data_IF_108874696703
#
_entry.id   IF_108874696703
#
_cell.length_a   1.000
_cell.length_b   1.000
_cell.length_c   1.000
_cell.angle_alpha   90.00
_cell.angle_beta   90.00
_cell.angle_gamma   90.00
#
_symmetry.space_group_name_H-M   'P 1'
#
loop_
_entity.id
_entity.type
_entity.pdbx_description
1 polymer ?
#
# COMPACT_ATOMS: atom_id res chain seq x y z
N UNK A 1 4.36 21.84 -41.57
CA UNK A 1 4.42 21.01 -40.54
C UNK A 1 3.55 20.84 -39.48
N UNK A 2 2.04 20.72 -39.64
CA UNK A 2 1.03 20.92 -38.58
C UNK A 2 -0.06 20.31 -39.08
N UNK A 3 0.29 19.34 -40.24
CA UNK A 3 -1.15 18.11 -40.62
C UNK A 3 -1.20 17.23 -40.22
N UNK A 4 -0.30 16.69 -39.97
CA UNK A 4 0.17 15.31 -39.76
C UNK A 4 0.22 14.97 -38.13
N UNK A 5 0.56 16.07 -37.38
CA UNK A 5 0.66 15.86 -36.07
C UNK A 5 -1.49 16.31 -35.60
N UNK A 6 -2.26 16.50 -36.20
CA UNK A 6 -3.16 16.64 -35.74
C UNK A 6 -4.27 15.06 -36.38
N UNK A 7 -3.47 14.67 -37.51
CA UNK A 7 -4.03 13.17 -38.05
C UNK A 7 -3.76 11.84 -36.58
N UNK A 8 -2.82 12.01 -35.92
CA UNK A 8 -2.44 11.23 -35.22
C UNK A 8 -3.20 11.05 -33.85
N UNK A 9 -3.30 12.61 -33.31
CA UNK A 9 -3.93 13.12 -32.23
C UNK A 9 -5.63 12.18 -32.50
N UNK A 10 -5.94 12.40 -33.35
CA UNK A 10 -7.78 12.09 -34.32
C UNK A 10 -7.50 10.57 -34.38
N UNK A 11 -6.65 9.94 -34.64
CA UNK A 11 -6.66 8.56 -34.62
C UNK A 11 -6.89 8.19 -33.03
N UNK A 12 -5.81 8.53 -32.38
CA UNK A 12 -5.71 8.49 -30.74
C UNK A 12 -7.05 8.56 -30.56
N UNK A 13 -8.05 9.11 -30.56
CA UNK A 13 -9.36 9.44 -29.70
C UNK A 13 -10.11 8.50 -30.26
N UNK A 14 -10.02 8.10 -31.36
CA UNK A 14 -11.26 7.47 -32.61
C UNK A 14 -10.74 5.89 -31.87
N UNK A 15 -9.18 5.29 -31.28
CA UNK A 15 -9.58 3.86 -30.65
C UNK A 15 -10.33 4.01 -29.19
N UNK A 16 -9.98 4.79 -29.20
CA UNK A 16 -10.19 5.17 -27.25
C UNK A 16 -12.14 4.94 -27.39
N UNK A 17 -12.80 5.89 -28.27
CA UNK A 17 -13.99 5.28 -28.43
C UNK A 17 -14.78 4.41 -28.83
N UNK A 18 -13.70 3.18 -29.50
CA UNK A 18 -14.51 1.77 -29.96
C UNK A 18 -14.41 1.33 -29.08
N UNK A 19 -13.29 1.49 -28.01
CA UNK A 19 -13.28 0.46 -26.98
C UNK A 19 -14.45 0.46 -25.34
N UNK A 20 -14.81 1.84 -25.38
CA UNK A 20 -15.99 2.62 -24.88
C UNK A 20 -17.06 1.47 -24.99
N UNK A 21 -17.41 1.48 -26.03
CA UNK A 21 -18.92 0.78 -26.83
C UNK A 21 -18.68 -0.33 -27.02
N UNK A 22 -17.93 -1.27 -26.83
CA UNK A 22 -17.78 -2.71 -26.86
C UNK A 22 -18.29 -3.20 -25.02
N UNK A 23 -18.16 -2.59 -24.69
CA UNK A 23 -18.37 -2.90 -22.83
C UNK A 23 -20.19 -2.24 -22.85
N UNK A 24 -21.03 -1.76 -23.04
CA UNK A 24 -22.38 -1.27 -23.31
C UNK A 24 -23.55 -2.40 -23.81
N UNK A 25 -22.62 -3.39 -24.35
CA UNK A 25 -24.02 -4.23 -24.62
C UNK A 25 -23.89 -5.30 -24.35
N UNK A 26 -24.30 -5.75 -23.11
CA UNK A 26 -25.14 -6.76 -22.53
C UNK A 26 -25.93 -6.58 -21.74
N UNK A 27 -27.20 -6.09 -22.30
CA UNK A 27 -28.54 -5.71 -21.44
C UNK A 27 -29.31 -6.58 -22.90
N UNK A 28 -29.85 -7.68 -21.45
CA UNK A 28 -30.34 -8.54 -22.16
C UNK A 28 -32.37 -8.73 -21.38
N UNK A 29 -32.64 -8.03 -21.54
CA UNK A 29 -34.28 -7.64 -21.30
C UNK A 29 -35.13 -8.72 -22.22
N UNK A 30 -35.49 -9.79 -22.00
CA UNK A 30 -36.38 -10.64 -22.33
C UNK A 30 -37.22 -11.70 -21.52
N UNK A 31 -38.33 -10.73 -20.88
CA UNK A 31 -39.11 -11.20 -20.70
C UNK A 31 -40.21 -12.52 -20.57
N UNK A 32 -40.33 -13.28 -19.43
CA UNK A 32 -41.62 -14.06 -19.55
C UNK A 32 -41.78 -14.67 -18.17
N UNK A 33 -42.31 -14.15 -17.43
CA UNK A 33 -43.11 -14.72 -16.27
C UNK A 33 -44.44 -15.81 -16.23
N UNK A 34 -44.02 -16.70 -15.27
CA UNK A 34 -45.24 -17.62 -15.26
C UNK A 34 -46.28 -17.58 -14.24
N UNK A 35 -46.21 -16.76 -12.99
CA UNK A 35 -46.68 -17.03 -11.59
C UNK A 35 -47.13 -15.62 -11.32
N UNK A 36 -48.22 -14.95 -11.50
CA UNK A 36 -48.77 -14.25 -10.91
C UNK A 36 -49.69 -15.03 -9.73
N UNK A 37 -49.21 -14.56 -8.53
CA UNK A 37 -50.31 -15.00 -7.35
C UNK A 37 -49.82 -14.22 -5.65
N UNK A 38 -50.94 -13.22 -5.33
CA UNK A 38 -50.52 -12.84 -3.89
C UNK A 38 -50.08 -12.66 -2.94
N UNK A 39 -49.86 -11.10 -2.67
CA UNK A 39 -48.85 -10.74 -1.23
C UNK A 39 -50.08 -11.33 -0.16
N UNK A 40 -48.88 -11.47 0.56
CA UNK A 40 -49.24 -10.91 2.43
C UNK A 40 -48.00 -10.62 2.74
N UNK A 41 -48.17 -8.97 3.08
CA UNK A 41 -47.47 -8.10 3.99
C UNK A 41 -46.90 -9.06 5.30
N UNK A 42 -45.49 -9.02 5.33
CA UNK A 42 -44.65 -9.14 6.82
C UNK A 42 -43.38 -8.65 6.14
N UNK A 43 -42.87 -8.38 7.75
CA UNK A 43 -41.45 -7.19 7.66
C UNK A 43 -40.51 -7.71 6.89
N UNK A 44 -39.79 -6.48 6.98
CA UNK A 44 -38.09 -6.82 5.70
C UNK A 44 -37.49 -7.48 7.41
N UNK A 45 -37.04 -8.51 6.89
CA UNK A 45 -36.17 -9.29 7.61
C UNK A 45 -35.10 -10.34 6.64
N UNK A 46 -34.00 -10.59 5.70
CA UNK A 46 -33.88 -11.61 5.33
C UNK A 46 -32.85 -11.02 3.97
N UNK A 47 -32.30 -9.94 3.41
CA UNK A 47 -31.28 -9.45 2.66
C UNK A 47 -29.76 -9.96 2.82
N UNK A 48 -29.80 -11.20 3.58
CA UNK A 48 -28.08 -11.25 3.94
C UNK A 48 -27.31 -12.92 3.42
N UNK A 49 -28.24 -13.69 3.24
CA UNK A 49 -28.25 -15.25 3.10
C UNK A 49 -27.44 -15.50 1.47
N UNK A 50 -28.24 -14.82 0.38
CA UNK A 50 -27.79 -14.72 -0.93
C UNK A 50 -26.96 -14.12 -1.76
N UNK A 51 -26.00 -13.82 -1.31
CA UNK A 51 -24.75 -12.95 -1.17
C UNK A 51 -23.96 -13.73 -0.94
N UNK A 52 -23.56 -14.96 -0.08
CA UNK A 52 -22.87 -15.76 0.16
C UNK A 52 -22.80 -17.12 -0.46
N UNK A 53 -23.61 -17.02 -1.53
CA UNK A 53 -23.68 -18.23 -2.49
C UNK A 53 -22.69 -18.47 -3.41
N UNK A 54 -22.75 -17.34 -4.07
CA UNK A 54 -22.43 -16.80 -5.25
C UNK A 54 -20.67 -16.69 -5.42
N UNK A 55 -20.32 -15.76 -4.00
CA UNK A 55 -18.38 -16.38 -3.88
C UNK A 55 -18.69 -17.69 -3.69
N UNK A 56 -19.12 -18.20 -3.36
CA UNK A 56 -18.18 -20.13 -3.36
C UNK A 56 -18.53 -20.89 -4.50
N UNK A 57 -19.16 -20.40 -5.78
CA UNK A 57 -19.07 -21.27 -7.04
C UNK A 57 -17.74 -20.90 -8.28
N UNK A 58 -17.64 -19.39 -7.79
CA UNK A 58 -16.32 -19.03 -8.32
C UNK A 58 -15.60 -19.51 -7.66
N UNK A 59 -15.50 -19.71 -6.86
CA UNK A 59 -13.86 -20.71 -5.79
C UNK A 59 -13.32 -22.04 -6.75
N UNK A 60 -14.17 -22.67 -7.70
CA UNK A 60 -14.32 -23.90 -7.93
C UNK A 60 -13.58 -24.65 -9.47
N UNK A 61 -13.61 -23.29 -10.10
CA UNK A 61 -12.97 -23.80 -11.60
C UNK A 61 -11.55 -22.92 -12.11
N UNK A 62 -10.96 -23.16 -11.49
CA UNK A 62 -9.31 -23.28 -12.26
C UNK A 62 -8.47 -24.49 -11.39
N UNK A 63 -9.16 -25.63 -11.80
CA UNK A 63 -8.22 -26.50 -11.77
C UNK A 63 -7.58 -26.96 -12.76
N UNK A 64 -6.48 -26.52 -13.01
CA UNK A 64 -5.39 -26.71 -14.35
C UNK A 64 -3.94 -27.03 -13.84
N UNK A 65 -4.26 -28.28 -13.77
CA UNK A 65 -2.91 -29.45 -13.48
C UNK A 65 -1.65 -28.57 -12.51
N UNK A 66 -1.80 -28.67 -11.13
CA UNK A 66 -0.42 -28.68 -10.96
C UNK A 66 0.19 -29.49 -10.89
N UNK A 67 2.02 -29.13 -11.67
CA UNK A 67 2.54 -30.01 -11.62
C UNK A 67 3.20 -29.71 -10.56
N UNK A 68 3.44 -30.39 -9.51
CA UNK A 68 3.95 -30.65 -7.96
C UNK A 68 5.81 -30.51 -8.34
N UNK A 69 5.70 -28.83 -8.45
CA UNK A 69 7.61 -28.70 -7.98
C UNK A 69 7.39 -28.80 -6.85
N UNK A 70 8.06 -29.55 -6.19
CA UNK A 70 8.93 -29.73 -4.68
C UNK A 70 9.41 -28.60 -4.32
N UNK A 71 8.66 -27.48 -3.89
CA UNK A 71 9.19 -26.30 -3.26
C UNK A 71 9.92 -27.03 -1.86
N UNK A 72 10.85 -27.02 -1.83
CA UNK A 72 11.86 -27.03 -0.61
C UNK A 72 11.49 -25.69 0.05
N UNK A 73 10.87 -26.39 1.15
CA UNK A 73 10.67 -25.31 2.34
C UNK A 73 12.02 -24.46 2.87
N UNK A 74 12.18 -23.36 2.67
CA UNK A 74 13.72 -22.56 2.63
C UNK A 74 13.10 -22.03 4.56
N UNK A 75 13.92 -22.55 5.09
CA UNK A 75 13.55 -21.57 6.65
C UNK A 75 13.66 -20.03 7.01
N UNK A 76 12.48 -20.07 7.60
CA UNK A 76 12.36 -18.48 7.60
C UNK A 76 13.42 -17.76 8.64
N UNK A 77 14.28 -16.98 7.51
CA UNK A 77 15.26 -16.13 8.21
C UNK A 77 15.36 -15.23 9.06
N UNK A 78 15.75 -15.48 10.43
CA UNK A 78 15.26 -14.08 11.49
C UNK A 78 15.46 -12.78 10.87
N UNK A 79 14.53 -12.14 11.59
CA UNK A 79 14.49 -10.69 11.27
C UNK A 79 15.79 -10.05 11.38
N UNK A 80 16.63 -10.66 12.14
CA UNK A 80 17.91 -9.81 12.38
C UNK A 80 19.26 -9.98 11.15
N UNK A 81 18.85 -11.51 10.80
CA UNK A 81 19.76 -11.64 9.37
C UNK A 81 19.04 -11.05 8.27
N UNK A 82 17.84 -10.21 8.61
CA UNK A 82 17.62 -9.32 6.95
C UNK A 82 18.70 -8.21 7.03
N UNK A 83 19.36 -7.66 8.38
CA UNK A 83 19.94 -6.66 8.20
C UNK A 83 21.46 -7.05 8.35
N UNK A 84 21.71 -8.35 7.87
CA UNK A 84 23.44 -8.73 8.14
C UNK A 84 24.06 -7.66 6.75
N UNK A 85 23.57 -7.35 5.75
CA UNK A 85 23.75 -6.02 5.09
C UNK A 85 23.78 -4.65 4.93
N UNK A 86 23.38 -4.59 6.13
CA UNK A 86 23.36 -2.63 6.81
C UNK A 86 24.68 -2.20 7.36
N UNK A 87 25.00 -1.06 6.60
CA UNK A 87 26.54 -0.74 7.11
C UNK A 87 26.12 0.17 7.96
N UNK A 88 27.22 0.90 9.00
CA UNK A 88 27.35 1.71 9.75
C UNK A 88 26.17 2.61 10.03
N UNK A 89 26.32 3.08 8.68
CA UNK A 89 25.23 4.38 8.26
C UNK A 89 24.05 3.83 8.51
N UNK A 90 23.68 3.08 7.59
CA UNK A 90 22.41 2.40 7.64
C UNK A 90 22.02 2.03 9.06
N UNK A 91 22.56 1.76 10.18
CA UNK A 91 22.13 1.34 11.05
C UNK A 91 21.85 2.71 11.98
N UNK A 92 22.89 4.03 11.47
CA UNK A 92 22.54 5.74 11.84
C UNK A 92 21.13 5.85 11.55
N UNK A 93 20.89 5.71 10.19
CA UNK A 93 19.53 6.26 9.89
C UNK A 93 18.46 5.20 10.30
N UNK A 94 18.22 4.12 10.78
CA UNK A 94 17.37 3.59 11.23
C UNK A 94 17.38 3.94 12.40
N UNK A 95 18.06 4.17 12.95
CA UNK A 95 17.77 4.88 14.63
C UNK A 95 17.70 6.05 14.72
N UNK A 96 17.36 6.98 13.85
CA UNK A 96 16.83 8.68 13.31
C UNK A 96 15.32 8.42 13.23
N UNK A 97 15.62 7.09 12.11
CA UNK A 97 13.79 6.54 11.31
C UNK A 97 13.16 6.32 12.96
N UNK A 98 13.45 5.41 13.68
CA UNK A 98 12.55 4.77 14.64
C UNK A 98 12.44 5.61 15.78
N UNK A 99 13.43 6.59 16.12
CA UNK A 99 12.89 8.13 16.97
C UNK A 99 12.15 8.88 16.52
N UNK A 100 11.93 8.97 15.21
CA UNK A 100 11.02 9.77 14.48
C UNK A 100 9.77 8.93 14.29
N UNK A 101 9.62 7.89 14.46
CA UNK A 101 8.29 7.05 14.51
C UNK A 101 7.83 7.07 15.86
N UNK A 102 8.63 7.20 16.73
CA UNK A 102 7.98 7.09 18.25
C UNK A 102 7.58 8.60 18.16
N UNK A 103 8.00 9.58 18.27
CA UNK A 103 7.66 10.60 18.52
C UNK A 103 6.12 11.39 17.28
N UNK A 104 5.96 10.67 15.95
CA UNK A 104 5.21 10.71 15.16
C UNK A 104 3.95 9.92 15.15
N UNK A 105 4.28 9.02 15.82
CA UNK A 105 3.15 7.88 16.84
C UNK A 105 3.02 8.24 17.88
N UNK A 106 3.41 9.22 18.86
CA UNK A 106 2.50 9.91 19.55
C UNK A 106 1.85 11.27 19.20
N UNK A 107 2.01 11.18 18.06
CA UNK A 107 1.26 12.80 17.59
C UNK A 107 -0.05 13.27 17.89
N UNK A 108 -0.86 11.72 17.98
CA UNK A 108 -2.35 12.45 18.26
C UNK A 108 -2.72 12.64 19.13
N UNK A 109 -2.04 11.56 20.99
CA UNK A 109 -2.54 12.19 22.22
C UNK A 109 -2.30 13.61 22.33
N UNK A 110 -0.45 13.77 21.87
CA UNK A 110 0.19 15.06 21.81
C UNK A 110 -1.20 16.11 21.52
N UNK A 111 -1.92 16.03 19.88
CA UNK A 111 -2.59 17.09 19.79
C UNK A 111 -3.64 17.32 20.38
N UNK A 112 -4.45 16.21 21.00
CA UNK A 112 -5.22 15.85 21.60
C UNK A 112 -5.25 16.37 23.23
N UNK A 113 -4.24 16.65 23.86
CA UNK A 113 -3.77 17.35 24.87
C UNK A 113 -4.18 18.87 25.07
N UNK A 114 -3.17 19.11 23.50
CA UNK A 114 -2.89 20.45 23.28
C UNK A 114 -4.95 21.32 23.01
N UNK A 115 -5.50 20.28 22.13
CA UNK A 115 -6.79 20.59 21.87
C UNK A 115 -7.28 20.47 23.01
N UNK A 116 -7.76 20.02 24.10
CA UNK A 116 -8.31 19.92 25.55
C UNK A 116 -7.68 21.44 25.99
N UNK A 117 -6.53 21.78 25.63
CA UNK A 117 -6.45 23.03 26.19
C UNK A 117 -6.90 24.18 25.67
N UNK A 118 -6.62 24.06 24.43
CA UNK A 118 -7.34 25.06 23.55
C UNK A 118 -8.84 25.27 23.98
N UNK A 119 -9.19 24.30 23.71
CA UNK A 119 -11.18 23.96 24.34
C UNK A 119 -11.47 24.59 25.76
N UNK A 120 -10.18 24.46 26.90
CA UNK A 120 -10.49 24.54 27.87
C UNK A 120 -10.63 26.24 28.20
N UNK A 121 -9.54 27.03 27.34
CA UNK A 121 -9.69 28.42 27.37
C UNK A 121 -10.34 28.90 26.61
N UNK A 122 -11.66 27.96 25.83
CA UNK A 122 -12.10 29.03 25.64
C UNK A 122 -13.50 28.96 26.77
N UNK A 123 -13.92 27.81 27.21
CA UNK A 123 -14.53 27.60 28.55
C UNK A 123 -14.34 28.39 29.57
N UNK A 124 -13.19 28.61 30.13
CA UNK A 124 -12.71 29.49 31.44
C UNK A 124 -12.55 30.86 30.90
N UNK A 125 -12.56 31.40 29.57
CA UNK A 125 -12.92 32.87 29.76
C UNK A 125 -13.57 33.55 28.70
N UNK A 126 -14.88 32.77 29.31
CA UNK A 126 -16.02 33.13 28.44
C UNK A 126 -16.49 34.11 28.87
N UNK A 127 -16.00 35.03 30.01
CA UNK A 127 -16.57 36.29 30.56
C UNK A 127 -15.71 38.06 30.52
N UNK A 128 -14.46 37.33 29.51
CA UNK A 128 -13.62 38.21 29.02
C UNK A 128 -13.39 37.81 27.90
N UNK A 129 -13.25 38.34 26.94
CA UNK A 129 -13.46 38.25 25.49
C UNK A 129 -11.69 38.49 25.39
N UNK A 130 -10.98 39.76 25.99
CA UNK A 130 -10.06 40.15 25.35
C UNK A 130 -9.06 39.20 26.17
N UNK A 131 -9.05 38.25 26.93
CA UNK A 131 -8.48 37.50 28.04
C UNK A 131 -8.24 36.67 26.97
N UNK A 132 -9.73 35.84 26.39
CA UNK A 132 -10.00 34.50 25.70
C UNK A 132 -9.10 34.64 24.36
N UNK A 133 -9.23 35.34 23.97
CA UNK A 133 -8.62 35.79 22.24
C UNK A 133 -6.81 35.76 22.74
N UNK A 134 -6.46 36.75 23.28
CA UNK A 134 -4.86 36.70 23.86
C UNK A 134 -4.62 35.52 23.99
N UNK A 135 -5.40 33.84 25.17
CA UNK A 135 -4.58 32.83 24.96
C UNK A 135 -5.09 31.41 24.20
N UNK A 136 -6.23 32.17 23.28
CA UNK A 136 -6.02 31.12 22.41
C UNK A 136 -4.96 31.22 20.91
N UNK A 137 -4.77 32.74 20.89
CA UNK A 137 -3.49 32.94 19.72
C UNK A 137 -2.14 31.76 20.19
N UNK A 138 -2.49 32.23 21.49
CA UNK A 138 -0.88 31.66 22.29
C UNK A 138 -1.02 29.96 22.34
N UNK A 139 -2.02 29.57 22.07
CA UNK A 139 -1.90 27.93 22.15
C UNK A 139 -2.40 28.09 20.68
N UNK A 140 -2.88 28.53 19.58
CA UNK A 140 -2.95 28.73 18.20
C UNK A 140 -1.25 28.58 17.87
N UNK A 141 -0.32 29.40 18.45
CA UNK A 141 1.17 29.12 18.39
C UNK A 141 1.62 27.91 18.83
N UNK A 142 1.19 27.50 20.01
CA UNK A 142 2.09 26.20 19.88
C UNK A 142 1.41 25.14 19.16
N UNK A 143 0.37 24.58 18.54
CA UNK A 143 -0.02 24.18 17.65
C UNK A 143 0.93 24.19 16.09
N UNK A 144 0.85 25.73 15.57
CA UNK A 144 1.72 25.66 15.01
C UNK A 144 3.65 24.50 14.87
N UNK A 145 3.57 25.40 16.07
CA UNK A 145 5.22 24.62 16.15
C UNK A 145 5.46 23.09 16.09
N UNK A 146 3.72 22.58 17.46
CA UNK A 146 4.05 21.26 17.30
C UNK A 146 3.61 20.57 16.00
N UNK A 147 2.76 21.13 15.21
CA UNK A 147 2.58 20.73 13.78
C UNK A 147 3.98 20.61 13.04
N UNK A 148 4.52 21.71 12.76
CA UNK A 148 5.85 21.37 12.14
C UNK A 148 6.78 20.59 12.89
N UNK A 149 7.11 20.28 14.39
CA UNK A 149 7.80 19.18 14.79
C UNK A 149 7.40 18.11 14.27
N UNK A 150 5.76 17.38 14.10
CA UNK A 150 5.27 16.33 13.67
C UNK A 150 5.39 16.35 12.47
N UNK A 151 5.46 17.05 11.35
CA UNK A 151 5.36 17.06 10.24
C UNK A 151 7.14 16.65 9.79
N UNK A 152 7.79 17.26 10.09
CA UNK A 152 9.46 17.41 10.26
C UNK A 152 9.77 15.50 10.87
N UNK A 153 9.00 15.14 11.60
CA UNK A 153 9.29 13.69 12.34
C UNK A 153 9.20 13.18 11.40
N UNK A 154 7.64 12.70 10.84
CA UNK A 154 7.06 12.40 9.98
C UNK A 154 7.96 12.54 8.45
N UNK A 155 8.60 13.06 8.01
CA UNK A 155 9.10 13.30 7.04
C UNK A 155 10.63 12.77 7.09
N UNK A 156 11.36 12.96 8.22
CA UNK A 156 12.61 12.15 8.83
C UNK A 156 12.37 10.71 8.97
N UNK A 157 11.61 10.40 9.40
CA UNK A 157 11.32 8.82 9.32
C UNK A 157 11.07 8.24 8.22
N UNK A 158 10.00 8.75 7.14
CA UNK A 158 9.61 8.21 6.03
C UNK A 158 10.65 7.92 4.86
N UNK A 159 11.58 9.46 5.20
CA UNK A 159 12.92 9.85 4.24
C UNK A 159 14.12 8.33 4.64
N UNK A 160 14.03 8.15 5.92
CA UNK A 160 15.62 7.40 6.59
C UNK A 160 14.93 6.12 6.25
N UNK A 161 13.93 5.28 6.34
CA UNK A 161 13.29 3.84 6.40
C UNK A 161 13.45 3.66 4.43
N UNK A 162 13.15 4.24 3.80
CA UNK A 162 13.07 4.67 2.54
C UNK A 162 14.59 4.67 1.42
N UNK A 163 15.58 5.71 2.23
CA UNK A 163 16.66 5.51 1.87
C UNK A 163 17.30 4.31 2.29
N UNK A 164 17.45 3.70 3.29
CA UNK A 164 18.49 2.14 3.70
C UNK A 164 17.47 1.07 3.28
N UNK A 165 16.21 1.22 2.51
CA UNK A 165 15.38 -0.05 1.68
C UNK A 165 15.59 -0.16 0.46
N UNK A 166 16.34 1.05 -0.06
CA UNK A 166 17.14 1.16 -1.19
C UNK A 166 18.29 0.70 -1.39
N UNK A 167 19.11 1.42 -0.07
CA UNK A 167 20.18 0.52 -0.25
C UNK A 167 20.83 -0.47 -0.15
N UNK A 168 19.79 -1.01 1.26
CA UNK A 168 19.83 -2.97 1.26
C UNK A 168 19.35 -3.68 0.05
N UNK A 169 18.18 -2.89 -0.70
CA UNK A 169 18.04 -3.69 -1.71
C UNK A 169 19.26 -3.82 -2.89
N UNK A 170 19.60 -3.08 -2.88
CA UNK A 170 20.48 -3.14 -4.44
C UNK A 170 21.90 -3.62 -3.99
N UNK A 171 22.39 -4.10 -2.86
CA UNK A 171 23.38 -5.02 -2.14
C UNK A 171 22.21 -6.34 -2.19
N UNK A 172 21.38 -6.47 -1.96
CA UNK A 172 20.90 -7.73 -2.05
C UNK A 172 20.88 -8.47 -3.50
N UNK A 173 20.36 -7.53 -4.53
CA UNK A 173 20.47 -8.18 -5.83
C UNK A 173 21.54 -8.34 -6.47
N UNK A 174 22.82 -7.35 -6.05
CA UNK A 174 23.91 -7.35 -6.65
C UNK A 174 24.88 -8.91 -6.40
N UNK A 175 24.67 -9.28 -4.90
CA UNK A 175 25.29 -10.42 -4.16
C UNK A 175 24.34 -12.06 -4.68
N UNK A 176 23.19 -11.57 -5.01
CA UNK A 176 22.50 -12.52 -5.75
C UNK A 176 22.86 -12.83 -6.88
N UNK A 177 22.68 -11.95 -7.80
CA UNK A 177 23.58 -12.15 -9.25
C UNK A 177 25.18 -12.76 -9.06
N UNK A 178 25.48 -12.35 -8.38
CA UNK A 178 26.57 -12.61 -7.84
C UNK A 178 27.38 -14.25 -7.58
N UNK A 179 25.74 -14.71 -6.90
CA UNK A 179 26.08 -15.84 -6.31
C UNK A 179 25.61 -16.96 -7.79
N UNK A 180 24.57 -16.01 -8.31
CA UNK A 180 23.82 -17.01 -9.53
C UNK A 180 24.99 -17.23 -10.79
N UNK A 181 25.71 -16.14 -11.34
CA UNK A 181 26.89 -16.23 -11.78
C UNK A 181 27.67 -17.28 -11.77
N UNK A 182 28.24 -17.60 -10.38
CA UNK A 182 29.29 -18.43 -9.36
C UNK A 182 28.46 -19.87 -9.55
N UNK A 183 27.56 -19.83 -10.25
CA UNK A 183 26.85 -21.76 -9.87
C UNK A 183 27.36 -22.75 -10.99
N UNK A 184 27.47 -23.61 -10.45
CA UNK A 184 27.89 -25.01 -11.58
C UNK A 184 26.56 -25.07 -12.85
N UNK A 185 27.05 -25.38 -13.88
CA UNK A 185 25.98 -25.79 -15.06
C UNK A 185 25.31 -26.88 -15.03
N UNK A 186 25.51 -27.75 -14.34
CA UNK A 186 24.62 -29.05 -13.67
C UNK A 186 23.15 -28.40 -12.90
N UNK A 187 23.35 -27.27 -11.71
CA UNK A 187 22.54 -26.60 -11.56
C UNK A 187 21.63 -25.80 -12.46
N UNK A 188 21.81 -25.38 -13.10
CA UNK A 188 20.60 -24.84 -14.44
C UNK A 188 20.33 -25.83 -15.15
N UNK A 189 20.63 -27.19 -15.40
CA UNK A 189 20.16 -27.97 -16.12
C UNK A 189 18.95 -29.25 -15.55
N UNK A 190 19.03 -29.05 -13.96
CA UNK A 190 18.75 -30.14 -13.28
C UNK A 190 17.81 -29.23 -12.06
N UNK A 191 17.86 -27.94 -11.66
CA UNK A 191 16.58 -27.39 -10.42
C UNK A 191 15.94 -26.11 -11.26
N UNK A 192 16.79 -25.24 -12.12
CA UNK A 192 16.40 -24.19 -11.79
C UNK A 192 16.01 -23.56 -13.52
N UNK A 193 14.81 -23.07 -13.94
CA UNK A 193 14.86 -22.21 -15.16
C UNK A 193 15.68 -21.18 -15.41
N UNK A 194 16.00 -20.93 -16.58
CA UNK A 194 16.82 -18.93 -16.30
C UNK A 194 15.94 -18.58 -16.27
N UNK A 195 14.31 -18.64 -16.81
CA UNK A 195 13.41 -17.81 -16.25
C UNK A 195 13.29 -16.95 -14.44
N UNK A 196 13.47 -18.38 -13.45
CA UNK A 196 13.42 -18.33 -12.42
C UNK A 196 14.55 -17.58 -11.34
N UNK A 197 15.27 -17.15 -11.82
CA UNK A 197 17.00 -16.51 -11.70
C UNK A 197 16.08 -15.00 -11.83
N UNK A 198 15.61 -14.82 -13.26
CA UNK A 198 15.12 -13.19 -13.51
C UNK A 198 14.61 -12.67 -12.63
N UNK A 199 13.07 -13.74 -12.30
CA UNK A 199 12.06 -13.64 -11.04
C UNK A 199 12.48 -13.11 -9.82
N UNK A 200 13.75 -14.02 -9.25
CA UNK A 200 14.45 -13.67 -8.12
C UNK A 200 14.97 -12.30 -7.87
N UNK A 201 15.64 -12.04 -9.33
CA UNK A 201 16.48 -10.71 -9.09
C UNK A 201 15.37 -9.33 -9.08
N UNK A 202 13.91 -9.68 -9.82
CA UNK A 202 13.54 -8.36 -10.17
C UNK A 202 12.31 -8.17 -9.13
N UNK A 203 11.35 -9.69 -8.96
CA UNK A 203 10.86 -9.33 -8.11
C UNK A 203 10.47 -9.57 -6.70
N UNK A 204 11.43 -10.59 -6.50
CA UNK A 204 11.48 -11.07 -5.07
C UNK A 204 12.17 -9.68 -3.98
N UNK A 205 13.04 -9.15 -5.21
CA UNK A 205 14.21 -8.40 -4.50
C UNK A 205 13.23 -6.85 -4.27
N UNK A 206 12.31 -6.66 -5.52
CA UNK A 206 11.48 -5.72 -4.97
C UNK A 206 10.71 -5.72 -3.97
N UNK A 207 10.02 -7.41 -3.75
CA UNK A 207 9.12 -7.56 -2.69
C UNK A 207 9.50 -6.96 -1.25
N UNK A 208 11.36 -7.23 -1.30
CA UNK A 208 12.21 -7.18 0.17
C UNK A 208 12.12 -5.74 0.34
N UNK A 209 12.32 -5.26 -0.76
CA UNK A 209 12.47 -3.54 -0.62
C UNK A 209 11.01 -3.04 -0.09
N UNK A 210 10.13 -3.59 -0.63
CA UNK A 210 8.86 -2.48 -0.13
C UNK A 210 8.54 -3.05 1.14
N UNK A 211 8.70 -4.44 1.46
CA UNK A 211 8.48 -4.80 2.83
C UNK A 211 9.78 -4.10 3.97
N UNK A 212 10.79 -3.61 3.64
CA UNK A 212 11.77 -3.07 4.17
C UNK A 212 11.32 -1.17 4.59
N UNK A 213 10.69 -0.57 3.39
CA UNK A 213 10.73 0.59 3.19
C UNK A 213 9.10 1.30 3.32
N UNK A 214 8.37 0.27 3.01
CA UNK A 214 6.94 0.15 3.40
C UNK A 214 6.58 0.64 5.17
N UNK A 215 6.24 2.18 5.32
CA UNK A 215 5.65 2.56 6.41
C UNK A 215 4.70 3.05 6.73
#
# INVERSE_FOLDING_TARGET
MSKESEEIKTSGEQWKWSEMQGLELVNDDNNSDPFKGNLPTVIEEGVSQNQVQVSKEMVETSEAKKEEKVVKSVPAVGFGELFRFADGLDYILMTIGTVGAIVHGCSLPIFLRFFADLVNSFGSNANNLDKMTQEVVKYAFYFLVVGAAIWASSWAEISCWMWTGERQSTKMRIKYLEAALKQDIEFFDTEVRTSDVVAAINTDAVMVQDAISEK
#
